data_IF_872012470277
#
_entry.id   IF_872012470277
#
_cell.length_a   1.000
_cell.length_b   1.000
_cell.length_c   1.000
_cell.angle_alpha   90.00
_cell.angle_beta   90.00
_cell.angle_gamma   90.00
#
_symmetry.space_group_name_H-M   'P 1'
#
loop_
_entity.id
_entity.type
_entity.pdbx_description
1 polymer ?
#
# COMPACT_ATOMS: atom_id res chain seq x y z
N UNK A 1 3.53 37.38 19.00
CA UNK A 1 3.42 36.60 17.52
C UNK A 1 2.60 37.47 16.84
N UNK A 2 2.81 37.89 15.99
CA UNK A 2 1.75 38.02 14.68
C UNK A 2 1.22 37.16 14.16
N UNK A 3 -0.14 37.72 13.47
CA UNK A 3 -1.16 36.23 12.97
C UNK A 3 -0.66 35.60 11.79
N UNK A 4 0.19 36.32 10.85
CA UNK A 4 0.99 35.74 9.94
C UNK A 4 2.06 34.77 9.88
N UNK A 5 2.75 35.73 10.91
CA UNK A 5 3.99 34.44 11.44
C UNK A 5 3.19 33.17 11.81
N UNK A 6 1.96 33.44 13.15
CA UNK A 6 1.41 32.08 13.56
C UNK A 6 0.55 31.39 12.54
N UNK A 7 0.10 31.72 11.44
CA UNK A 7 -0.26 30.81 10.49
C UNK A 7 0.83 30.26 9.31
N UNK A 8 2.26 31.03 9.19
CA UNK A 8 3.34 29.92 8.46
C UNK A 8 3.89 29.27 9.17
N UNK A 9 4.02 29.58 10.56
CA UNK A 9 4.66 28.59 11.60
C UNK A 9 3.66 27.35 11.69
N UNK A 10 2.53 27.51 11.83
CA UNK A 10 1.15 26.36 11.96
C UNK A 10 1.61 25.71 10.93
N UNK A 11 1.39 26.12 10.06
CA UNK A 11 1.84 25.34 8.37
C UNK A 11 3.10 24.62 8.29
N UNK A 12 4.39 25.25 8.76
CA UNK A 12 5.92 24.61 8.63
C UNK A 12 5.53 23.33 9.71
N UNK A 13 5.03 23.77 11.01
CA UNK A 13 4.65 22.23 12.04
C UNK A 13 3.59 21.17 11.28
N UNK A 14 3.41 21.48 9.82
CA UNK A 14 2.18 20.40 9.06
C UNK A 14 1.03 20.34 9.69
N UNK A 15 0.27 21.72 10.84
CA UNK A 15 -1.30 21.74 11.12
C UNK A 15 -2.07 21.97 9.61
N UNK A 16 -3.50 21.69 10.03
CA UNK A 16 -3.94 21.51 8.69
C UNK A 16 -4.58 23.17 8.98
N UNK A 17 -5.35 24.21 7.63
CA UNK A 17 -5.52 25.23 8.06
C UNK A 17 -6.80 25.43 8.82
N UNK A 18 -7.70 24.23 8.98
CA UNK A 18 -8.71 24.15 9.62
C UNK A 18 -8.27 23.98 10.88
N UNK A 19 -7.06 23.41 11.48
CA UNK A 19 -6.26 23.45 12.87
C UNK A 19 -5.95 24.94 13.32
N UNK A 20 -5.23 25.42 12.33
CA UNK A 20 -4.60 26.68 12.44
C UNK A 20 -5.87 28.25 12.63
N UNK A 21 -7.13 27.90 11.74
CA UNK A 21 -8.04 28.78 11.81
C UNK A 21 -9.06 28.95 13.71
N UNK A 22 -8.96 27.51 13.71
CA UNK A 22 -9.57 27.28 15.51
C UNK A 22 -8.83 27.83 16.06
N UNK A 23 -7.07 27.66 16.39
CA UNK A 23 -6.23 28.08 17.17
C UNK A 23 -6.40 29.77 17.06
N UNK A 24 -6.47 30.13 15.86
CA UNK A 24 -6.54 31.67 15.88
C UNK A 24 -8.62 32.34 16.42
N UNK A 25 -9.06 31.38 16.78
CA UNK A 25 -10.42 31.60 17.17
C UNK A 25 -11.31 32.04 16.07
N UNK A 26 -10.86 32.35 14.70
CA UNK A 26 -11.31 33.09 13.67
C UNK A 26 -12.19 32.40 12.88
N UNK A 27 -13.37 33.01 12.38
CA UNK A 27 -14.26 32.66 10.98
C UNK A 27 -13.56 31.82 10.06
N UNK A 28 -14.36 31.00 9.27
CA UNK A 28 -13.64 30.21 8.11
C UNK A 28 -13.57 31.42 6.87
N UNK A 29 -14.20 32.31 6.47
CA UNK A 29 -14.35 33.48 5.83
C UNK A 29 -13.14 34.46 5.70
N UNK A 30 -13.25 34.87 7.33
CA UNK A 30 -12.11 35.82 7.49
C UNK A 30 -10.24 34.92 7.02
N UNK A 31 -9.92 33.59 7.40
CA UNK A 31 -8.88 33.24 7.59
C UNK A 31 -8.70 32.93 5.64
N UNK A 32 -9.60 32.74 5.23
CA UNK A 32 -9.57 32.67 3.65
C UNK A 32 -9.09 33.69 3.11
N UNK A 33 -9.46 34.92 3.26
CA UNK A 33 -9.46 36.58 3.30
C UNK A 33 -7.49 36.82 3.66
N UNK A 34 -7.14 35.53 4.68
CA UNK A 34 -6.00 35.98 5.43
C UNK A 34 -4.83 35.27 4.31
N UNK A 35 -5.44 34.17 4.03
CA UNK A 35 -4.93 33.43 3.07
C UNK A 35 -4.84 34.19 1.87
N UNK A 36 -5.09 34.72 1.30
CA UNK A 36 -5.10 35.33 0.05
C UNK A 36 -4.14 36.77 0.23
N UNK A 37 -4.17 37.18 1.13
CA UNK A 37 -2.41 37.97 1.12
C UNK A 37 -1.56 37.71 1.49
N UNK A 38 -1.25 35.95 1.85
CA UNK A 38 -0.42 35.35 1.77
C UNK A 38 -0.68 33.86 1.07
N UNK A 39 0.21 34.15 -0.45
CA UNK A 39 -0.03 33.07 -1.28
C UNK A 39 0.72 32.15 -0.68
N UNK A 40 2.16 32.44 -0.54
CA UNK A 40 3.50 31.57 -0.63
C UNK A 40 3.13 30.70 0.98
N UNK A 41 1.98 30.48 1.20
CA UNK A 41 1.89 28.85 2.41
C UNK A 41 1.99 27.50 1.95
N UNK A 42 3.37 26.96 1.92
CA UNK A 42 2.72 25.35 2.13
C UNK A 42 1.91 24.97 2.81
N UNK A 43 0.86 24.38 2.57
CA UNK A 43 0.23 23.15 3.59
C UNK A 43 0.30 22.00 3.17
N UNK A 44 -0.11 21.51 4.11
CA UNK A 44 0.26 19.44 4.38
C UNK A 44 -0.76 19.47 3.21
N UNK A 45 -0.47 18.41 2.07
CA UNK A 45 -1.24 17.53 1.73
C UNK A 45 -2.62 16.84 2.26
N UNK A 46 -3.67 16.61 1.27
CA UNK A 46 -5.21 16.00 1.75
C UNK A 46 -4.34 14.60 3.10
N UNK A 47 -4.81 14.56 3.97
CA UNK A 47 -4.14 13.30 4.81
C UNK A 47 -3.07 13.36 5.80
N UNK A 48 -1.77 14.05 5.31
CA UNK A 48 -0.71 14.20 5.77
C UNK A 48 -0.58 15.51 6.67
N UNK A 49 -1.60 16.22 7.30
CA UNK A 49 -1.47 16.84 8.25
C UNK A 49 -1.54 16.17 9.83
N UNK A 50 -0.67 16.91 10.71
CA UNK A 50 -0.52 16.04 12.12
C UNK A 50 -1.64 15.66 12.66
N UNK A 51 -2.99 16.62 12.23
CA UNK A 51 -4.12 16.82 12.71
C UNK A 51 -4.77 15.59 12.69
N UNK A 52 -4.69 15.25 11.32
CA UNK A 52 -5.13 13.81 10.84
C UNK A 52 -4.46 12.93 11.40
N UNK A 53 -3.31 12.42 10.94
CA UNK A 53 -2.60 11.42 11.70
C UNK A 53 -3.04 11.29 13.30
N UNK A 54 -3.20 12.12 13.82
CA UNK A 54 -3.69 12.32 15.50
C UNK A 54 -4.63 11.57 15.53
N UNK A 55 -5.65 12.16 14.51
CA UNK A 55 -6.99 11.17 14.37
C UNK A 55 -6.70 9.63 14.43
N UNK A 56 -6.11 9.76 13.19
CA UNK A 56 -6.17 8.51 12.69
C UNK A 56 -5.51 7.20 13.48
N UNK A 57 -4.44 7.69 14.90
CA UNK A 57 -4.06 7.10 15.39
C UNK A 57 -4.84 6.81 16.60
N UNK A 58 -5.30 7.62 17.33
CA UNK A 58 -6.50 7.67 18.00
C UNK A 58 -7.49 6.57 17.76
N UNK A 59 -8.21 6.16 16.19
CA UNK A 59 -9.01 5.58 15.75
C UNK A 59 -8.36 4.06 15.69
N UNK A 60 -7.21 3.92 15.39
CA UNK A 60 -6.22 2.49 15.55
C UNK A 60 -5.87 2.34 16.66
N UNK A 61 -5.99 2.96 17.81
CA UNK A 61 -6.03 2.68 19.08
C UNK A 61 -4.25 2.34 19.46
N UNK A 62 -4.47 1.82 20.44
CA UNK A 62 -2.51 1.36 20.64
C UNK A 62 -2.14 0.04 20.28
N UNK A 63 -0.94 -0.15 19.31
CA UNK A 63 -0.62 -1.27 18.83
C UNK A 63 -0.10 -1.96 19.98
N UNK A 64 -0.25 -2.60 21.08
CA UNK A 64 0.75 -3.50 22.12
C UNK A 64 1.76 -3.95 21.51
N UNK A 65 3.34 -4.36 22.34
CA UNK A 65 4.62 -4.46 21.97
C UNK A 65 4.14 -6.17 22.06
N UNK A 66 3.30 -6.95 22.84
CA UNK A 66 2.47 -7.94 22.52
C UNK A 66 2.03 -8.47 21.33
N UNK A 67 0.89 -7.46 21.25
CA UNK A 67 0.17 -7.40 19.85
C UNK A 67 1.16 -7.27 18.33
N UNK A 68 2.15 -6.88 18.37
CA UNK A 68 3.02 -6.61 17.31
C UNK A 68 3.77 -7.68 17.34
N UNK A 69 4.24 -8.04 18.49
CA UNK A 69 5.09 -9.71 18.28
C UNK A 69 4.18 -10.51 17.82
N UNK A 70 2.52 -10.73 18.49
CA UNK A 70 1.67 -11.82 17.38
C UNK A 70 1.42 -11.56 16.10
N UNK A 71 1.39 -10.38 15.45
CA UNK A 71 1.20 -10.20 14.13
C UNK A 71 2.62 -10.63 13.82
N UNK A 72 3.67 -10.18 14.37
CA UNK A 72 5.23 -10.80 13.18
C UNK A 72 5.15 -12.39 13.19
N UNK A 73 5.06 -13.07 14.37
CA UNK A 73 4.88 -14.30 14.37
C UNK A 73 3.52 -15.07 13.19
N UNK A 74 2.59 -14.18 13.29
CA UNK A 74 1.31 -14.79 12.52
C UNK A 74 1.93 -14.64 10.84
N UNK A 75 2.68 -13.37 10.40
CA UNK A 75 3.34 -13.64 9.12
C UNK A 75 4.56 -14.32 8.93
N UNK A 76 5.05 -15.00 10.14
CA UNK A 76 5.66 -15.76 9.89
C UNK A 76 5.79 -17.07 9.61
N UNK A 77 4.78 -17.59 10.53
CA UNK A 77 4.03 -18.93 10.42
C UNK A 77 3.33 -19.31 8.88
N UNK A 78 2.87 -17.76 8.64
CA UNK A 78 2.05 -18.16 7.14
C UNK A 78 2.98 -18.40 5.96
N UNK A 79 4.65 -17.31 6.13
CA UNK A 79 5.60 -17.61 5.18
C UNK A 79 5.96 -19.48 5.53
N UNK A 80 6.01 -19.55 6.79
CA UNK A 80 6.39 -20.87 6.31
C UNK A 80 5.69 -22.00 6.17
N UNK A 81 4.04 -21.98 6.15
CA UNK A 81 3.28 -22.72 5.63
C UNK A 81 3.18 -22.43 3.94
N UNK A 82 3.60 -21.21 3.40
CA UNK A 82 3.12 -21.07 2.33
C UNK A 82 5.09 -21.09 1.80
N UNK A 83 5.72 -21.39 2.30
CA UNK A 83 7.28 -21.76 1.79
C UNK A 83 7.61 -23.49 1.62
N UNK A 84 7.86 -24.04 0.52
CA UNK A 84 7.94 -25.12 -0.41
C UNK A 84 8.93 -25.68 -1.37
N UNK A 85 9.67 -26.22 -0.84
CA UNK A 85 11.05 -27.02 -1.37
C UNK A 85 10.77 -27.85 -2.62
N UNK A 86 11.25 -27.42 -4.33
CA UNK A 86 11.43 -27.98 -4.98
C UNK A 86 12.73 -27.81 -5.89
N UNK A 87 12.69 -29.64 -6.30
CA UNK A 87 13.82 -29.23 -7.00
C UNK A 87 15.45 -28.83 -6.36
N UNK A 88 15.26 -28.75 -4.76
CA UNK A 88 16.36 -28.16 -4.59
C UNK A 88 16.40 -27.21 -3.46
N UNK A 89 15.34 -26.05 -4.19
CA UNK A 89 15.29 -25.22 -4.07
C UNK A 89 14.00 -24.72 -3.34
N UNK A 90 14.32 -23.68 -1.74
CA UNK A 90 13.37 -23.18 -0.85
C UNK A 90 12.88 -22.43 -1.01
N UNK A 91 11.52 -21.87 -1.43
CA UNK A 91 11.21 -20.52 -1.69
C UNK A 91 9.35 -20.35 -1.46
N UNK A 92 8.64 -19.03 -1.19
CA UNK A 92 7.35 -19.30 -1.65
C UNK A 92 7.08 -19.52 -3.37
N UNK A 93 5.79 -19.54 -3.32
CA UNK A 93 5.55 -19.38 -4.84
C UNK A 93 5.94 -18.96 -5.73
N UNK A 94 5.97 -17.36 -5.30
CA UNK A 94 6.43 -16.38 -6.12
C UNK A 94 7.85 -16.64 -6.29
N UNK A 95 8.77 -16.52 -5.14
CA UNK A 95 10.00 -17.19 -5.20
C UNK A 95 11.08 -18.18 -6.09
N UNK A 96 10.16 -19.08 -5.85
CA UNK A 96 10.36 -20.27 -6.68
C UNK A 96 10.03 -20.22 -8.40
N UNK A 97 8.98 -19.43 -8.54
CA UNK A 97 8.42 -18.65 -10.06
C UNK A 97 10.05 -17.88 -10.37
N UNK A 98 10.36 -17.01 -9.87
CA UNK A 98 11.80 -16.72 -9.96
C UNK A 98 13.13 -17.02 -9.85
N UNK A 99 12.94 -18.33 -9.23
CA UNK A 99 14.25 -19.07 -9.10
C UNK A 99 14.50 -19.77 -9.82
N UNK A 100 13.71 -20.96 -10.32
CA UNK A 100 13.05 -21.74 -11.47
C UNK A 100 13.13 -21.04 -12.66
N UNK A 101 13.37 -21.24 -13.74
CA UNK A 101 13.14 -20.35 -15.03
C UNK A 101 11.91 -21.25 -15.41
N UNK A 102 10.36 -20.76 -14.85
CA UNK A 102 9.04 -21.56 -14.72
C UNK A 102 9.01 -20.32 -16.46
N UNK A 103 7.91 -21.25 -17.04
CA UNK A 103 7.32 -20.61 -18.27
C UNK A 103 6.02 -19.95 -17.98
N UNK A 104 5.87 -19.54 -16.44
CA UNK A 104 4.14 -19.72 -15.92
C UNK A 104 4.29 -18.84 -15.17
N UNK A 105 3.48 -17.59 -14.43
CA UNK A 105 3.25 -16.81 -13.37
C UNK A 105 2.61 -17.67 -12.21
N UNK A 106 3.21 -17.22 -11.33
CA UNK A 106 2.34 -17.73 -9.52
C UNK A 106 0.82 -17.35 -9.58
N UNK A 107 0.38 -16.54 -10.59
CA UNK A 107 -1.21 -17.13 -10.57
C UNK A 107 -1.32 -18.32 -11.08
N UNK A 108 -0.67 -18.30 -12.13
CA UNK A 108 -1.19 -19.63 -13.06
C UNK A 108 -0.50 -20.97 -12.06
N UNK A 109 0.32 -20.99 -11.19
CA UNK A 109 0.85 -22.20 -10.51
C UNK A 109 -0.51 -22.09 -9.63
N UNK A 110 -0.78 -21.05 -8.53
CA UNK A 110 -1.94 -21.25 -7.82
C UNK A 110 -3.05 -22.29 -8.41
N UNK A 111 -3.51 -21.37 -9.75
CA UNK A 111 -4.87 -22.29 -10.44
C UNK A 111 -4.36 -23.31 -10.48
N UNK A 112 -3.24 -24.01 -11.15
CA UNK A 112 -2.97 -25.60 -11.45
C UNK A 112 -3.06 -26.22 -9.85
N UNK A 113 -2.21 -25.73 -9.22
CA UNK A 113 -2.63 -26.50 -7.72
C UNK A 113 -4.37 -26.74 -7.23
N UNK A 114 -4.93 -25.66 -7.33
CA UNK A 114 -5.82 -25.74 -7.35
C UNK A 114 -6.90 -26.23 -7.97
N UNK A 115 -6.65 -26.98 -9.28
CA UNK A 115 -6.96 -28.22 -10.28
C UNK A 115 -6.63 -29.41 -9.80
N UNK A 116 -5.44 -29.52 -8.67
CA UNK A 116 -4.74 -30.88 -8.38
C UNK A 116 -3.63 -31.13 -8.71
N UNK A 117 -2.91 -30.06 -9.64
CA UNK A 117 -1.88 -30.80 -10.10
C UNK A 117 -0.91 -30.32 -8.80
N UNK A 118 0.23 -31.20 -8.93
CA UNK A 118 1.66 -31.59 -8.18
C UNK A 118 2.01 -29.86 -8.30
N UNK A 119 2.87 -29.42 -7.40
CA UNK A 119 3.57 -27.88 -7.64
C UNK A 119 5.01 -27.96 -8.49
N UNK A 120 5.70 -29.13 -8.49
CA UNK A 120 6.74 -29.42 -9.78
C UNK A 120 6.07 -29.10 -11.28
N UNK A 121 4.75 -29.95 -10.92
CA UNK A 121 4.25 -30.21 -12.77
C UNK A 121 3.65 -28.79 -12.39
N UNK A 122 3.23 -28.23 -11.79
CA UNK A 122 2.55 -26.44 -12.35
C UNK A 122 3.25 -25.53 -12.46
N UNK A 123 4.62 -25.98 -12.02
CA UNK A 123 5.76 -24.88 -12.31
C UNK A 123 6.36 -25.32 -13.60
N UNK A 124 6.38 -26.31 -14.43
CA UNK A 124 7.71 -26.93 -14.86
C UNK A 124 6.59 -26.91 -16.20
N UNK A 125 5.32 -26.94 -16.08
CA UNK A 125 4.29 -27.67 -17.38
C UNK A 125 4.14 -25.96 -18.49
N UNK A 126 4.90 -26.22 -19.64
CA UNK A 126 4.46 -25.14 -19.84
C UNK A 126 2.84 -24.58 -20.31
N UNK A 127 2.77 -23.39 -20.89
CA UNK A 127 1.34 -23.10 -21.13
C UNK A 127 0.84 -23.44 -22.44
N UNK A 128 -0.16 -24.46 -21.52
CA UNK A 128 -1.16 -24.89 -22.86
C UNK A 128 -1.55 -23.93 -23.99
N UNK A 129 -1.52 -24.08 -25.03
CA UNK A 129 -1.78 -23.37 -26.20
C UNK A 129 -3.69 -23.49 -25.93
N UNK A 130 -4.17 -22.06 -25.89
CA UNK A 130 -5.87 -21.67 -25.92
C UNK A 130 -6.36 -22.88 -26.71
N UNK A 131 -7.23 -23.13 -26.26
CA UNK A 131 -8.38 -24.49 -27.48
C UNK A 131 -8.44 -23.61 -28.62
N UNK A 132 -8.76 -24.38 -29.33
CA UNK A 132 -8.82 -24.05 -30.97
C UNK A 132 -10.73 -23.15 -30.66
N UNK A 133 -11.10 -22.19 -30.59
CA UNK A 133 -11.85 -21.48 -30.55
C UNK A 133 -12.03 -20.47 -29.78
N UNK A 134 -10.25 -19.53 -29.07
CA UNK A 134 -10.23 -18.55 -28.72
C UNK A 134 -9.74 -17.84 -29.87
N UNK A 135 -10.22 -16.38 -30.51
CA UNK A 135 -9.81 -15.15 -31.78
C UNK A 135 -8.75 -14.78 -30.21
N UNK A 136 -7.19 -14.68 -30.83
CA UNK A 136 -6.49 -13.63 -29.64
C UNK A 136 -7.19 -12.47 -30.17
N UNK A 137 -7.03 -11.52 -29.48
CA UNK A 137 -7.63 -10.11 -29.72
C UNK A 137 -6.33 -9.22 -30.97
N UNK A 138 -6.74 -8.87 -31.87
CA UNK A 138 -5.95 -8.78 -32.85
C UNK A 138 -5.63 -7.31 -32.38
N UNK A 139 -4.09 -6.85 -31.94
CA UNK A 139 -3.42 -5.65 -31.36
C UNK A 139 -4.03 -4.88 -33.06
N UNK A 140 -4.53 -3.61 -32.67
CA UNK A 140 -4.65 -2.61 -33.89
C UNK A 140 -3.41 -2.07 -33.40
N UNK A 141 -2.62 -2.06 -34.06
CA UNK A 141 -1.33 -1.21 -34.44
C UNK A 141 -1.87 -0.06 -34.80
N UNK A 142 -1.51 1.23 -34.57
CA UNK A 142 -1.71 2.41 -35.11
C UNK A 142 -1.70 2.21 -36.81
#
# INVERSE_FOLDING_TARGET
>A
MNTEQFIRESAARGLSRRATRLALGIGPWVFREMLTLMPDIEWPAKGQSLDHKRANSQKRGYCTPALARALDQARQARKEKHTHTVRGRTGTLEELVDLLPSPVSASTVRRRLAAGMSLEDALLSPHLPPKPGHRPLQQVQP
#
